data_IF_278198466659
#
_entry.id   IF_278198466659
#
_cell.length_a   1.000
_cell.length_b   1.000
_cell.length_c   1.000
_cell.angle_alpha   90.00
_cell.angle_beta   90.00
_cell.angle_gamma   90.00
#
_symmetry.space_group_name_H-M   'P 1'
#
loop_
_entity.id
_entity.type
_entity.pdbx_description
1 polymer ?
#
# COMPACT_ATOMS: atom_id res chain seq x y z
N UNK A 1 11.65 17.95 13.01
CA UNK A 1 10.41 18.18 13.31
C UNK A 1 10.02 19.88 12.65
N UNK A 2 8.97 19.77 12.01
CA UNK A 2 8.04 21.09 11.78
C UNK A 2 8.71 21.95 10.61
N UNK A 3 9.59 21.13 9.99
CA UNK A 3 10.14 21.70 8.57
C UNK A 3 9.64 22.26 7.50
N UNK A 4 8.74 21.38 7.12
CA UNK A 4 7.80 21.26 6.15
C UNK A 4 6.32 21.53 6.43
N UNK A 5 6.04 20.60 7.43
CA UNK A 5 4.86 21.03 7.90
C UNK A 5 4.84 21.31 9.64
N UNK A 6 4.51 22.26 10.50
CA UNK A 6 3.80 22.60 11.52
C UNK A 6 3.28 21.75 12.46
N UNK A 7 3.99 20.70 13.18
CA UNK A 7 3.25 19.94 14.42
C UNK A 7 2.84 20.32 15.14
N UNK A 8 1.61 19.89 15.43
CA UNK A 8 0.87 20.70 16.42
C UNK A 8 1.16 19.78 18.10
N UNK A 9 1.55 18.54 18.02
CA UNK A 9 2.11 17.74 19.21
C UNK A 9 3.30 16.90 18.54
N UNK A 10 4.34 17.65 18.28
CA UNK A 10 5.62 17.25 18.73
C UNK A 10 5.93 16.36 19.65
N UNK A 11 6.59 14.84 19.09
CA UNK A 11 6.99 13.79 19.57
C UNK A 11 8.01 12.64 19.22
N UNK A 12 9.20 13.19 19.40
CA UNK A 12 10.27 13.70 19.20
C UNK A 12 11.24 11.53 20.04
N UNK A 13 10.92 10.48 19.22
CA UNK A 13 11.47 9.44 19.47
C UNK A 13 11.50 8.28 18.69
N UNK A 14 11.49 7.27 19.12
CA UNK A 14 11.90 5.88 18.50
C UNK A 14 10.18 5.81 17.76
N UNK A 15 9.71 5.08 16.67
CA UNK A 15 8.34 5.50 16.00
C UNK A 15 7.75 4.13 17.25
N UNK A 16 8.51 2.93 17.10
CA UNK A 16 7.26 1.68 17.50
C UNK A 16 7.38 2.02 18.89
N UNK A 17 8.81 2.77 20.09
CA UNK A 17 8.45 2.94 21.28
C UNK A 17 7.38 3.95 21.42
N UNK A 18 7.18 4.90 20.69
CA UNK A 18 6.15 5.79 20.84
C UNK A 18 4.66 4.65 20.32
N UNK A 19 4.81 4.31 19.58
CA UNK A 19 3.63 3.62 19.00
C UNK A 19 3.07 2.48 20.37
N UNK A 20 3.84 2.30 20.46
CA UNK A 20 3.71 0.98 21.88
C UNK A 20 3.25 1.62 22.95
N UNK A 21 3.73 2.85 23.22
CA UNK A 21 2.94 3.81 24.68
C UNK A 21 1.65 4.49 24.57
N UNK A 22 1.43 4.74 23.42
CA UNK A 22 0.20 5.02 22.63
C UNK A 22 -0.92 4.34 22.48
N UNK A 23 -0.66 3.21 22.38
CA UNK A 23 -1.29 1.88 22.65
C UNK A 23 -2.09 1.49 23.99
N UNK A 24 -0.66 1.64 24.90
CA UNK A 24 -1.20 1.17 25.86
C UNK A 24 -2.37 2.09 26.80
N UNK A 25 -1.56 4.01 26.57
CA UNK A 25 -2.63 4.31 27.33
C UNK A 25 -4.08 4.44 26.48
N UNK A 26 -4.27 4.07 25.32
CA UNK A 26 -5.46 4.11 24.42
C UNK A 26 -6.15 3.03 24.99
N UNK A 27 -6.31 1.97 25.19
CA UNK A 27 -6.86 0.86 26.30
C UNK A 27 -6.55 0.96 27.03
N UNK A 28 -6.37 1.82 28.31
CA UNK A 28 -6.31 1.90 29.71
C UNK A 28 -7.68 2.84 29.50
N UNK A 29 -7.52 3.99 28.79
CA UNK A 29 -8.63 4.87 28.81
C UNK A 29 -9.83 3.59 27.29
N UNK A 30 -11.21 3.92 28.48
CA UNK A 30 -11.82 3.22 27.74
C UNK A 30 -12.50 4.08 26.61
N UNK A 31 -11.92 3.98 25.44
CA UNK A 31 -11.91 4.39 23.98
C UNK A 31 -13.52 5.69 23.82
N UNK A 32 -13.68 6.02 24.40
CA UNK A 32 -14.84 7.49 23.99
C UNK A 32 -14.40 7.52 22.44
N UNK A 33 -14.91 6.81 21.35
CA UNK A 33 -14.75 7.18 20.04
C UNK A 33 -15.90 7.52 20.07
N UNK A 34 -15.81 9.03 18.95
CA UNK A 34 -16.46 9.83 19.02
C UNK A 34 -17.18 9.40 17.82
N UNK A 35 -17.67 8.15 17.57
CA UNK A 35 -18.04 8.18 16.37
C UNK A 35 -19.16 8.82 15.29
N UNK A 36 -20.10 9.92 16.77
CA UNK A 36 -21.06 11.01 16.19
C UNK A 36 -20.01 12.35 15.13
N UNK A 37 -19.02 12.15 15.96
CA UNK A 37 -18.20 13.74 15.34
C UNK A 37 -17.53 12.96 13.99
N UNK A 38 -17.16 12.29 14.15
CA UNK A 38 -16.48 11.82 12.23
C UNK A 38 -17.27 10.86 11.21
N UNK A 39 -18.63 10.79 12.02
CA UNK A 39 -19.68 9.75 11.18
C UNK A 39 -19.70 10.67 10.13
N UNK A 40 -19.80 12.10 9.86
CA UNK A 40 -19.83 13.24 8.48
C UNK A 40 -18.61 12.42 7.53
N UNK A 41 -17.89 12.47 8.14
CA UNK A 41 -16.69 12.25 7.63
C UNK A 41 -16.60 10.52 6.98
N UNK A 42 -16.88 10.07 7.85
CA UNK A 42 -17.40 8.55 7.41
C UNK A 42 -17.63 8.30 6.04
N UNK A 43 -19.37 8.95 6.13
CA UNK A 43 -20.63 9.06 4.91
C UNK A 43 -19.29 9.86 3.46
N UNK A 44 -18.66 10.62 4.03
CA UNK A 44 -18.16 11.18 2.52
C UNK A 44 -17.05 10.43 1.98
N UNK A 45 -16.39 9.66 3.01
CA UNK A 45 -15.59 8.54 2.19
C UNK A 45 -16.46 7.34 1.80
N UNK A 46 -17.41 7.24 2.21
CA UNK A 46 -18.10 6.02 1.48
C UNK A 46 -18.82 6.42 0.03
N UNK A 47 -19.52 8.05 0.06
CA UNK A 47 -19.56 8.72 -1.15
C UNK A 47 -18.36 8.57 -2.01
N UNK A 48 -17.22 8.65 -1.56
CA UNK A 48 -15.83 8.74 -2.45
C UNK A 48 -15.69 7.01 -3.26
N UNK A 49 -15.85 6.38 -2.17
CA UNK A 49 -15.68 4.57 -2.74
C UNK A 49 -16.75 4.22 -3.23
N UNK A 50 -18.08 4.28 -3.59
CA UNK A 50 -19.29 4.45 -4.76
C UNK A 50 -19.09 5.03 -5.29
N UNK A 51 -17.99 6.03 -5.89
CA UNK A 51 -17.93 6.50 -7.23
C UNK A 51 -17.05 5.33 -8.11
N UNK A 52 -16.72 4.33 -7.32
CA UNK A 52 -15.80 3.27 -8.23
C UNK A 52 -14.54 3.97 -8.89
N UNK A 53 -13.61 5.02 -8.77
CA UNK A 53 -13.03 5.65 -9.53
C UNK A 53 -11.99 4.46 -10.34
N UNK A 54 -11.58 3.02 -9.62
CA UNK A 54 -10.44 2.24 -9.80
C UNK A 54 -11.31 1.40 -10.98
N UNK A 55 -12.91 1.62 -11.49
CA UNK A 55 -13.44 0.84 -12.24
C UNK A 55 -12.75 0.96 -13.63
N UNK A 56 -12.57 0.30 -14.77
CA UNK A 56 -12.31 0.23 -16.11
C UNK A 56 -13.18 -1.06 -16.57
N UNK A 57 -13.25 -1.32 -18.09
CA UNK A 57 -13.86 -2.20 -18.95
C UNK A 57 -13.30 -3.62 -19.18
N UNK A 58 -13.80 -4.08 -18.40
CA UNK A 58 -13.75 -5.79 -18.46
C UNK A 58 -14.32 -6.51 -19.34
N UNK A 59 -14.57 -5.86 -20.72
CA UNK A 59 -15.42 -6.87 -21.65
C UNK A 59 -14.07 -6.24 -22.69
N UNK A 60 -13.35 -5.20 -22.60
CA UNK A 60 -12.54 -5.08 -23.78
C UNK A 60 -11.84 -6.02 -24.51
N UNK A 61 -12.12 -6.39 -25.59
CA UNK A 61 -11.74 -7.27 -26.29
C UNK A 61 -9.88 -6.86 -26.55
N UNK A 62 -9.59 -5.68 -25.88
CA UNK A 62 -7.84 -5.58 -25.35
C UNK A 62 -7.60 -5.85 -23.80
N UNK A 63 -6.45 -6.42 -23.71
CA UNK A 63 -5.90 -6.62 -22.68
C UNK A 63 -5.52 -5.36 -21.57
N UNK A 64 -6.43 -5.13 -20.92
CA UNK A 64 -5.99 -3.96 -20.00
C UNK A 64 -4.98 -4.33 -18.64
N UNK A 65 -4.01 -3.26 -18.67
CA UNK A 65 -3.03 -2.84 -17.39
C UNK A 65 -3.65 -3.86 -16.38
N UNK A 66 -4.73 -2.83 -15.62
CA UNK A 66 -5.89 -3.40 -14.49
C UNK A 66 -6.23 -4.61 -14.27
N UNK A 67 -6.72 -5.78 -15.60
CA UNK A 67 -7.02 -6.86 -15.69
C UNK A 67 -6.04 -7.94 -15.38
N UNK A 68 -4.58 -7.44 -15.64
CA UNK A 68 -3.00 -8.18 -15.73
C UNK A 68 -2.77 -8.49 -14.12
N UNK A 69 -3.10 -7.16 -13.59
CA UNK A 69 -2.38 -7.02 -12.07
C UNK A 69 -3.28 -7.55 -11.29
N UNK A 70 -5.01 -7.43 -11.33
CA UNK A 70 -5.45 -8.47 -10.93
C UNK A 70 -5.75 -9.86 -10.63
N UNK A 71 -5.37 -10.65 -12.34
CA UNK A 71 -4.82 -11.76 -12.37
C UNK A 71 -3.89 -12.13 -11.94
N UNK A 72 -2.59 -11.41 -11.64
CA UNK A 72 -1.57 -11.99 -11.01
C UNK A 72 -1.96 -11.86 -9.31
N UNK A 73 -2.73 -10.86 -8.97
CA UNK A 73 -3.04 -10.94 -7.25
C UNK A 73 -3.76 -12.03 -7.23
N UNK A 74 -4.93 -12.54 -7.92
CA UNK A 74 -5.60 -14.12 -8.16
C UNK A 74 -4.90 -15.02 -7.84
N UNK A 75 -4.11 -15.43 -8.80
CA UNK A 75 -3.11 -16.23 -9.27
C UNK A 75 -2.06 -16.76 -7.86
N UNK A 76 -1.42 -15.25 -7.53
CA UNK A 76 -0.63 -15.48 -6.18
C UNK A 76 -1.30 -15.64 -4.77
N UNK A 77 -2.78 -15.19 -4.66
CA UNK A 77 -3.84 -15.01 -3.70
C UNK A 77 -3.21 -13.64 -2.69
N UNK A 78 -2.53 -12.82 -3.30
CA UNK A 78 -1.87 -11.94 -3.03
C UNK A 78 -0.63 -11.93 -1.63
N UNK A 79 -0.50 -13.54 -2.34
CA UNK A 79 1.13 -13.60 -1.25
C UNK A 79 2.37 -13.96 -2.00
N UNK A 80 2.45 -12.74 -3.38
CA UNK A 80 3.85 -12.55 -3.44
C UNK A 80 4.91 -11.31 -3.07
N UNK A 81 6.25 -11.38 -3.34
CA UNK A 81 6.68 -10.34 -3.33
C UNK A 81 6.57 -9.72 -4.69
N UNK A 82 6.39 -8.84 -4.79
CA UNK A 82 6.04 -7.68 -6.27
C UNK A 82 7.19 -7.00 -6.23
N UNK A 83 8.32 -6.92 -6.98
CA UNK A 83 8.92 -5.85 -7.09
C UNK A 83 8.61 -4.85 -8.50
N UNK A 84 8.85 -3.49 -8.36
CA UNK A 84 8.45 -3.12 -9.94
C UNK A 84 9.91 -2.07 -10.30
N UNK A 85 9.53 -1.74 -11.82
CA UNK A 85 10.29 -1.29 -12.18
C UNK A 85 9.61 0.66 -12.55
N UNK A 86 10.07 1.31 -12.52
CA UNK A 86 9.32 2.80 -12.65
C UNK A 86 8.07 2.87 -14.03
N UNK A 87 7.04 3.46 -13.91
CA UNK A 87 6.59 4.09 -15.24
C UNK A 87 5.09 3.50 -14.73
N UNK A 88 4.00 3.18 -15.72
CA UNK A 88 2.46 3.28 -15.34
C UNK A 88 2.24 1.75 -14.72
N UNK A 89 3.06 0.51 -15.43
CA UNK A 89 3.29 -0.42 -14.43
C UNK A 89 2.99 -0.31 -13.08
N UNK A 90 4.21 0.34 -12.96
CA UNK A 90 4.25 0.31 -11.51
C UNK A 90 3.38 1.15 -11.14
N UNK A 91 2.19 2.19 -11.07
CA UNK A 91 1.24 2.74 -10.80
C UNK A 91 0.18 1.79 -11.36
N UNK A 92 0.26 1.04 -12.34
CA UNK A 92 -1.34 -0.14 -11.83
C UNK A 92 -0.65 -1.56 -11.18
N UNK A 93 0.44 -1.25 -10.34
CA UNK A 93 0.76 -2.42 -9.59
C UNK A 93 0.33 -2.53 -8.25
N UNK A 94 0.70 -0.56 -8.35
CA UNK A 94 0.33 -0.29 -6.83
C UNK A 94 -1.55 0.47 -6.82
N UNK A 95 -2.03 0.33 -7.78
CA UNK A 95 -3.73 0.65 -7.61
C UNK A 95 -4.23 -0.58 -7.33
N UNK A 96 -3.87 -1.87 -8.35
CA UNK A 96 -4.59 -3.25 -8.66
C UNK A 96 -4.27 -4.42 -8.19
N UNK A 97 -3.25 -4.14 -7.24
CA UNK A 97 -2.74 -4.97 -6.41
C UNK A 97 -2.89 -5.02 -5.07
N UNK A 98 -4.19 -5.69 -4.06
CA UNK A 98 -3.99 -5.38 -3.18
C UNK A 98 -2.81 -6.11 -2.17
N UNK A 99 -2.33 -5.58 -1.60
CA UNK A 99 -1.37 -5.85 -0.16
C UNK A 99 -1.19 -5.99 0.90
N UNK A 100 -1.91 -7.58 1.76
CA UNK A 100 -2.23 -7.25 3.24
C UNK A 100 -0.92 -7.78 3.95
N UNK A 101 0.11 -7.89 3.18
CA UNK A 101 1.43 -8.03 4.44
C UNK A 101 2.74 -7.34 4.06
N UNK A 102 3.51 -6.86 5.28
CA UNK A 102 4.26 -5.60 5.06
C UNK A 102 5.88 -6.30 4.04
N UNK A 103 6.20 -5.02 3.73
CA UNK A 103 7.33 -5.54 2.45
C UNK A 103 6.88 -6.37 1.42
N UNK A 104 5.64 -6.64 1.10
CA UNK A 104 5.52 -7.31 -0.38
C UNK A 104 5.54 -6.55 -1.29
N UNK A 105 5.71 -5.18 -1.21
CA UNK A 105 5.72 -3.84 -2.37
C UNK A 105 7.12 -3.50 -2.58
N UNK A 106 7.89 -3.91 -3.22
CA UNK A 106 9.21 -3.05 -3.39
C UNK A 106 9.33 -2.47 -4.78
N UNK A 107 9.78 -1.33 -4.66
CA UNK A 107 10.06 -0.59 -6.08
C UNK A 107 10.99 1.15 -5.58
N UNK A 108 11.26 1.83 -6.28
CA UNK A 108 12.33 2.59 -5.86
C UNK A 108 11.72 4.07 -6.10
N UNK A 109 10.13 4.08 -5.13
CA UNK A 109 8.86 4.92 -4.88
C UNK A 109 9.51 6.12 -4.50
N UNK A 110 10.76 6.62 -4.21
CA UNK A 110 11.29 7.91 -4.04
C UNK A 110 11.93 8.56 -4.89
N UNK A 111 12.68 7.89 -5.28
CA UNK A 111 13.84 8.54 -6.32
C UNK A 111 13.39 8.07 -7.78
N UNK A 112 12.27 7.10 -8.32
CA UNK A 112 12.01 6.94 -9.89
C UNK A 112 13.19 6.44 -10.43
N UNK A 113 13.93 5.05 -9.71
CA UNK A 113 15.43 4.75 -10.48
C UNK A 113 15.20 3.91 -11.25
N UNK A 114 14.98 4.25 -12.31
CA UNK A 114 14.88 3.07 -13.48
C UNK A 114 16.12 2.24 -14.10
N UNK A 115 15.32 0.97 -13.70
CA UNK A 115 15.98 -0.74 -13.98
C UNK A 115 16.21 -1.25 -12.49
N UNK A 116 15.54 -0.91 -11.75
CA UNK A 116 15.84 -1.28 -10.08
C UNK A 116 14.72 -2.41 -9.95
N UNK A 117 13.76 -2.55 -11.13
CA UNK A 117 12.73 -3.63 -10.63
C UNK A 117 13.34 -5.02 -10.66
N UNK A 118 13.67 -5.28 -11.72
CA UNK A 118 14.57 -6.92 -11.92
C UNK A 118 15.77 -6.76 -10.85
N UNK A 119 16.51 -6.68 -10.63
CA UNK A 119 17.79 -6.63 -9.85
C UNK A 119 17.21 -6.66 -8.40
N UNK A 120 16.03 -5.67 -8.24
CA UNK A 120 15.26 -6.52 -6.62
C UNK A 120 14.54 -7.27 -6.53
N UNK A 121 13.75 -7.55 -7.92
CA UNK A 121 13.15 -9.34 -7.91
C UNK A 121 14.57 -10.34 -7.65
N UNK A 122 15.61 -10.43 -8.15
CA UNK A 122 16.70 -11.44 -8.49
C UNK A 122 17.15 -11.20 -6.40
N UNK A 123 17.46 -10.19 -6.10
CA UNK A 123 17.51 -9.79 -4.52
C UNK A 123 16.95 -10.50 -3.54
N UNK A 124 15.69 -10.52 -4.01
CA UNK A 124 14.43 -11.05 -3.07
C UNK A 124 14.37 -12.49 -3.27
N UNK A 125 14.33 -13.04 -4.42
CA UNK A 125 14.71 -14.35 -4.63
C UNK A 125 15.68 -15.39 -3.89
N UNK A 126 17.20 -14.34 -3.99
CA UNK A 126 17.87 -15.04 -3.41
C UNK A 126 17.70 -15.25 -2.10
N UNK A 127 17.01 -13.98 -1.20
CA UNK A 127 17.47 -13.91 0.04
C UNK A 127 16.00 -15.08 0.47
N UNK A 128 14.68 -14.44 0.09
CA UNK A 128 13.99 -15.77 0.03
C UNK A 128 13.70 -16.63 -1.36
N UNK A 129 14.55 -18.19 -1.37
CA UNK A 129 14.41 -19.09 -2.40
C UNK A 129 12.91 -19.56 -2.70
N UNK A 130 12.34 -19.97 -1.54
CA UNK A 130 10.99 -20.78 -1.71
C UNK A 130 9.47 -19.73 -1.92
N UNK A 131 9.93 -18.43 -1.68
CA UNK A 131 8.65 -17.45 -2.06
C UNK A 131 8.39 -17.20 -3.47
N UNK A 132 7.17 -16.42 -3.37
CA UNK A 132 6.60 -16.13 -4.93
C UNK A 132 7.47 -14.71 -4.90
N UNK A 133 8.10 -14.69 -6.41
CA UNK A 133 8.55 -13.16 -6.57
C UNK A 133 8.17 -12.80 -8.14
N UNK A 134 7.08 -11.84 -7.85
CA UNK A 134 6.91 -11.06 -9.38
C UNK A 134 7.83 -9.53 -9.40
N UNK A 135 7.91 -9.53 -10.65
CA UNK A 135 8.86 -8.84 -11.38
C UNK A 135 7.88 -7.51 -12.49
N UNK A 136 7.12 -6.88 -12.08
CA UNK A 136 6.06 -5.45 -12.74
C UNK A 136 6.87 -4.41 -13.48
#
# INVERSE_FOLDING_TARGET
ISKTVTADIPIVGDARQVLEQMLELLSQESAHQPLDEIRDWWQQIEQWRARQCLKYDTHSEKIKPQAVIETLWRLTKGDAYVTSDVGQHQMFAALYYPFDKPRRWINSGGLGTMGFGLPAALGVKMALPEETVVCV
#
